data_IF_536834378734
#
_entry.id   IF_536834378734
#
_cell.length_a   1.000
_cell.length_b   1.000
_cell.length_c   1.000
_cell.angle_alpha   90.00
_cell.angle_beta   90.00
_cell.angle_gamma   90.00
#
_symmetry.space_group_name_H-M   'P 1'
#
loop_
_entity.id
_entity.type
_entity.pdbx_description
1 polymer ?
#
# COMPACT_ATOMS: atom_id res chain seq x y z
N UNK A 1 22.02 21.89 35.27
CA UNK A 1 22.02 21.57 36.64
C UNK A 1 20.92 20.09 36.30
N UNK A 2 20.99 18.91 36.44
CA UNK A 2 20.42 17.83 36.94
C UNK A 2 19.86 17.35 37.64
N UNK A 3 18.98 17.57 38.34
CA UNK A 3 18.14 17.33 39.85
C UNK A 3 17.40 16.60 39.19
N UNK A 4 17.00 15.50 40.69
CA UNK A 4 15.53 15.27 41.10
C UNK A 4 14.66 15.72 41.04
N UNK A 5 13.34 15.67 40.67
CA UNK A 5 12.26 16.34 41.42
C UNK A 5 12.13 16.24 42.83
N UNK A 6 11.41 16.71 42.97
CA UNK A 6 10.64 16.67 44.84
C UNK A 6 8.44 16.80 44.12
N UNK A 7 8.21 16.43 45.71
CA UNK A 7 6.63 16.95 45.69
C UNK A 7 6.36 18.29 45.53
N UNK A 8 7.10 19.30 46.05
CA UNK A 8 7.25 20.52 45.25
C UNK A 8 7.23 21.31 43.90
N UNK A 9 7.67 20.58 43.33
CA UNK A 9 8.32 20.49 41.55
C UNK A 9 6.75 20.12 40.73
N UNK A 10 5.66 19.11 41.62
CA UNK A 10 4.38 19.03 40.63
C UNK A 10 3.84 19.57 39.72
N UNK A 11 4.11 20.87 39.81
CA UNK A 11 3.20 22.32 39.20
C UNK A 11 4.32 22.49 38.00
N UNK A 12 5.80 22.42 38.20
CA UNK A 12 6.72 22.33 37.22
C UNK A 12 6.41 21.60 36.27
N UNK A 13 6.45 19.98 37.18
CA UNK A 13 6.63 18.68 35.90
C UNK A 13 5.42 18.48 34.79
N UNK A 14 4.34 19.19 35.73
CA UNK A 14 3.39 19.07 34.90
C UNK A 14 3.00 20.71 33.95
N UNK A 15 3.47 21.41 33.65
CA UNK A 15 3.91 22.32 32.71
C UNK A 15 4.97 21.74 31.87
N UNK A 16 5.82 21.08 32.40
CA UNK A 16 6.94 20.84 31.29
C UNK A 16 6.32 19.41 30.62
N UNK A 17 5.29 19.06 31.02
CA UNK A 17 4.87 17.59 30.44
C UNK A 17 3.58 18.12 29.68
N UNK A 18 2.69 19.00 29.93
CA UNK A 18 1.63 19.63 28.99
C UNK A 18 2.72 20.41 28.02
N UNK A 19 3.99 20.82 27.86
CA UNK A 19 4.53 21.15 26.53
C UNK A 19 5.24 20.07 26.08
N UNK A 20 5.39 19.41 26.51
CA UNK A 20 5.86 17.93 25.59
C UNK A 20 4.67 17.32 24.98
N UNK A 21 3.38 17.35 25.42
CA UNK A 21 2.19 16.69 24.88
C UNK A 21 2.37 17.74 23.87
N UNK A 22 2.09 18.91 23.86
CA UNK A 22 1.36 19.92 22.38
C UNK A 22 2.71 19.74 21.77
N UNK A 23 3.71 19.08 21.73
CA UNK A 23 4.67 19.07 20.49
C UNK A 23 4.37 17.43 19.96
N UNK A 24 3.96 16.83 20.49
CA UNK A 24 3.83 14.75 20.17
C UNK A 24 2.49 14.54 19.14
N UNK A 25 2.15 14.65 18.05
CA UNK A 25 1.11 14.29 17.64
C UNK A 25 0.38 12.74 18.32
N UNK A 26 -0.57 13.07 18.65
CA UNK A 26 -1.30 12.01 18.38
C UNK A 26 -1.66 11.39 17.43
N UNK A 27 -2.21 9.95 17.94
CA UNK A 27 -2.57 8.86 16.66
C UNK A 27 -4.14 9.41 16.60
N UNK A 28 -4.81 9.69 15.69
CA UNK A 28 -6.25 10.16 15.22
C UNK A 28 -6.87 8.91 16.30
N UNK A 29 -6.48 8.21 16.38
CA UNK A 29 -7.28 6.85 16.54
C UNK A 29 -7.20 6.58 18.25
N UNK A 30 -6.28 7.26 18.74
CA UNK A 30 -6.27 7.00 20.62
C UNK A 30 -6.63 8.19 20.99
N UNK A 31 -7.24 7.67 22.85
CA UNK A 31 -8.04 8.41 22.70
C UNK A 31 -6.60 8.99 23.76
N UNK A 32 -7.95 10.24 23.78
CA UNK A 32 -7.49 11.66 25.29
C UNK A 32 -7.04 11.17 26.70
N UNK A 33 -5.86 10.05 26.89
CA UNK A 33 -5.69 9.92 27.92
C UNK A 33 -5.02 11.18 28.84
N UNK A 34 -4.63 12.12 28.24
CA UNK A 34 -3.77 13.58 28.92
C UNK A 34 -4.50 14.00 30.48
N UNK A 35 -5.98 13.92 30.94
CA UNK A 35 -5.79 14.21 32.04
C UNK A 35 -5.66 13.09 33.37
N UNK A 36 -5.72 11.61 32.64
CA UNK A 36 -5.20 10.45 33.33
C UNK A 36 -3.76 10.45 33.58
N UNK A 37 -3.49 11.06 32.69
CA UNK A 37 -1.86 10.83 32.98
C UNK A 37 -1.07 11.85 33.96
N UNK A 38 -1.36 13.00 33.74
CA UNK A 38 -1.41 14.35 34.59
C UNK A 38 -1.97 13.94 35.85
N UNK A 39 -2.81 12.73 36.12
CA UNK A 39 -3.45 12.97 37.81
C UNK A 39 -2.29 12.03 38.38
N UNK A 40 -1.57 11.03 37.18
CA UNK A 40 -0.57 10.34 37.83
C UNK A 40 0.96 10.81 38.24
N UNK A 41 1.24 11.86 37.61
CA UNK A 41 2.44 12.30 37.82
C UNK A 41 2.72 12.52 39.36
N UNK A 42 1.72 13.05 40.24
CA UNK A 42 2.16 12.98 41.84
C UNK A 42 2.86 11.83 42.32
N UNK A 43 1.88 10.48 41.65
CA UNK A 43 2.31 9.42 42.25
C UNK A 43 4.07 8.80 41.71
N UNK A 44 4.28 9.36 40.43
CA UNK A 44 5.11 8.89 39.61
C UNK A 44 6.57 9.49 40.36
N UNK A 45 6.46 10.99 40.76
CA UNK A 45 7.63 11.86 41.75
C UNK A 45 8.18 10.94 43.04
N UNK A 46 6.88 10.17 43.57
CA UNK A 46 7.12 9.38 44.49
C UNK A 46 7.93 8.25 44.10
N UNK A 47 7.39 7.60 42.89
CA UNK A 47 7.25 6.02 42.69
C UNK A 47 9.01 5.61 41.79
N UNK A 48 8.92 7.00 40.55
CA UNK A 48 10.12 6.81 39.27
C UNK A 48 11.17 7.67 39.52
N UNK A 49 11.85 7.64 38.30
CA UNK A 49 13.32 8.41 38.03
C UNK A 49 12.27 9.56 37.51
N UNK A 50 12.09 10.81 38.75
CA UNK A 50 11.68 12.31 37.77
C UNK A 50 12.89 13.03 37.81
N UNK A 51 13.15 13.69 36.92
CA UNK A 51 14.44 14.51 36.72
C UNK A 51 13.89 15.46 35.84
N UNK A 52 14.30 17.20 36.61
CA UNK A 52 14.37 18.31 36.04
C UNK A 52 15.96 18.60 35.43
N UNK A 53 15.84 19.30 34.19
CA UNK A 53 17.16 19.88 33.97
C UNK A 53 16.91 21.68 33.99
N UNK A 54 18.14 22.14 34.70
CA UNK A 54 17.96 23.83 35.19
C UNK A 54 19.48 24.45 33.89
N UNK A 55 18.93 25.47 33.33
CA UNK A 55 20.07 25.99 32.87
C UNK A 55 19.78 28.00 33.98
N UNK A 56 20.45 28.60 34.20
CA UNK A 56 20.52 29.72 35.21
C UNK A 56 19.45 29.73 35.26
N UNK A 57 19.09 28.59 36.53
CA UNK A 57 17.85 28.77 37.07
C UNK A 57 16.64 28.67 36.73
N UNK A 58 16.03 28.51 34.90
CA UNK A 58 15.10 28.12 34.47
C UNK A 58 15.03 27.03 34.44
N UNK A 59 13.82 25.84 34.58
CA UNK A 59 13.48 25.02 34.13
C UNK A 59 13.62 24.52 32.51
N UNK A 60 14.57 23.77 31.80
CA UNK A 60 14.20 23.39 30.53
C UNK A 60 14.03 22.18 29.91
N UNK A 61 13.56 21.34 30.69
CA UNK A 61 14.09 19.95 30.49
C UNK A 61 13.67 18.81 31.41
N UNK A 62 13.16 17.85 31.09
CA UNK A 62 12.23 16.92 31.91
C UNK A 62 12.31 15.35 31.09
N UNK A 63 12.89 14.66 32.44
CA UNK A 63 12.56 12.83 32.47
C UNK A 63 11.77 12.61 32.98
N UNK A 64 11.36 11.68 32.78
CA UNK A 64 10.22 10.52 33.53
C UNK A 64 11.36 9.28 33.01
N UNK A 65 11.53 7.92 33.76
CA UNK A 65 11.75 6.90 33.57
C UNK A 65 11.73 5.87 34.89
N UNK A 66 11.44 4.70 34.75
CA UNK A 66 10.58 3.56 35.58
C UNK A 66 11.40 2.26 35.08
N UNK A 67 11.38 1.28 36.13
CA UNK A 67 12.14 -0.25 35.72
C UNK A 67 10.49 -1.03 35.32
N UNK A 68 10.78 -1.55 34.31
CA UNK A 68 9.87 -3.02 33.79
C UNK A 68 10.57 -4.27 34.34
N UNK A 69 10.63 -4.37 35.14
CA UNK A 69 10.97 -5.66 35.72
C UNK A 69 12.45 -5.55 36.05
N UNK A 70 13.43 -6.81 36.32
CA UNK A 70 14.28 -6.73 37.39
C UNK A 70 15.62 -6.25 36.07
N UNK A 71 16.06 -6.29 35.01
CA UNK A 71 17.25 -5.84 34.31
C UNK A 71 16.69 -4.80 33.10
N UNK A 72 15.39 -4.42 33.06
CA UNK A 72 14.91 -3.34 32.12
C UNK A 72 14.38 -2.13 32.59
N UNK A 73 15.00 -1.09 32.33
CA UNK A 73 14.81 0.23 31.96
C UNK A 73 13.79 1.41 31.27
N UNK A 74 12.38 2.23 31.52
CA UNK A 74 11.73 2.36 30.27
C UNK A 74 12.45 4.41 30.29
N UNK A 75 12.81 4.65 29.50
CA UNK A 75 12.16 6.27 29.24
C UNK A 75 11.15 6.35 29.02
N UNK A 76 10.49 6.50 29.48
CA UNK A 76 8.78 7.32 29.60
C UNK A 76 8.69 8.67 28.68
N UNK A 77 9.44 9.62 29.48
CA UNK A 77 9.11 10.97 28.58
C UNK A 77 10.67 11.04 28.80
N UNK A 78 11.16 12.25 27.84
CA UNK A 78 12.07 13.06 27.74
C UNK A 78 11.99 14.33 26.89
N UNK A 79 12.17 15.12 27.72
CA UNK A 79 11.15 16.39 26.66
C UNK A 79 12.46 18.09 27.47
N UNK A 80 12.87 18.50 26.10
CA UNK A 80 13.94 19.69 26.41
C UNK A 80 13.10 20.62 25.39
N UNK A 81 12.98 22.01 26.32
CA UNK A 81 12.46 23.40 25.43
C UNK A 81 13.04 23.46 24.33
N UNK A 82 12.65 23.92 23.31
CA UNK A 82 12.66 24.14 21.80
C UNK A 82 14.09 24.95 22.08
N UNK A 83 14.41 26.14 22.57
CA UNK A 83 15.45 27.58 23.22
C UNK A 83 16.41 26.63 23.59
N UNK A 84 16.46 25.27 24.52
CA UNK A 84 17.84 25.12 25.02
C UNK A 84 17.85 23.54 24.37
N UNK A 85 17.10 22.95 23.48
CA UNK A 85 18.07 22.11 22.62
C UNK A 85 19.24 22.42 21.83
N UNK A 86 20.14 21.33 21.20
CA UNK A 86 20.97 21.53 20.90
C UNK A 86 22.73 21.83 21.78
N UNK A 87 22.26 21.96 23.06
CA UNK A 87 22.95 22.48 24.34
C UNK A 87 22.95 21.17 24.91
N UNK A 88 23.12 19.95 24.89
CA UNK A 88 23.58 18.52 25.32
C UNK A 88 22.40 18.19 26.48
N UNK A 89 21.34 19.42 27.02
CA UNK A 89 20.62 18.72 27.89
C UNK A 89 19.63 17.45 27.71
N UNK A 90 19.34 16.99 26.48
CA UNK A 90 18.67 15.75 26.47
C UNK A 90 20.24 14.34 27.00
N UNK A 91 21.10 14.61 26.70
CA UNK A 91 22.41 13.95 26.76
C UNK A 91 22.61 13.69 28.21
N UNK A 92 22.78 14.91 28.74
CA UNK A 92 22.49 15.07 30.61
C UNK A 92 21.68 14.49 31.04
N UNK A 93 20.26 14.46 30.57
CA UNK A 93 19.32 13.93 31.24
C UNK A 93 18.94 12.42 30.99
N UNK A 94 19.56 11.77 29.70
CA UNK A 94 19.75 10.56 29.57
C UNK A 94 20.72 10.00 30.08
N UNK A 95 21.59 10.50 30.67
CA UNK A 95 22.56 10.12 31.21
C UNK A 95 22.56 9.58 32.64
N UNK A 96 21.94 10.75 33.90
CA UNK A 96 21.86 10.52 34.62
C UNK A 96 20.62 9.21 35.16
N UNK A 97 19.50 9.06 34.00
CA UNK A 97 18.80 8.44 33.93
C UNK A 97 19.44 6.71 34.00
N UNK A 98 20.52 7.18 33.02
CA UNK A 98 21.05 5.78 33.03
C UNK A 98 22.06 5.16 33.93
N UNK A 99 22.33 6.19 35.05
CA UNK A 99 23.13 5.65 36.17
C UNK A 99 21.89 5.40 37.04
N UNK A 100 20.96 6.22 37.34
CA UNK A 100 20.23 5.87 38.76
C UNK A 100 19.45 4.42 38.13
N UNK A 101 19.10 3.76 37.05
CA UNK A 101 18.77 2.86 36.70
C UNK A 101 20.07 1.48 36.46
N UNK A 102 20.98 1.78 36.48
CA UNK A 102 22.19 1.09 36.72
C UNK A 102 22.19 0.70 37.99
N UNK A 103 22.56 1.27 39.23
CA UNK A 103 22.59 1.55 40.68
C UNK A 103 21.31 0.76 40.93
N UNK A 104 20.13 1.04 40.29
CA UNK A 104 18.93 -0.14 40.60
C UNK A 104 19.30 -1.42 39.78
N UNK A 105 19.85 -1.76 39.12
CA UNK A 105 20.32 -3.41 38.45
C UNK A 105 19.73 -3.41 37.06
N UNK A 106 19.65 -1.88 36.21
CA UNK A 106 18.87 -2.35 34.89
C UNK A 106 20.37 -2.41 34.25
N UNK A 107 19.82 -3.11 33.06
CA UNK A 107 21.30 -3.53 32.20
C UNK A 107 20.75 -3.15 30.79
N UNK A 108 19.31 -3.02 30.20
CA UNK A 108 18.56 -2.51 28.87
C UNK A 108 17.94 -1.32 29.60
N UNK A 109 17.79 -0.23 28.52
CA UNK A 109 17.21 0.70 28.30
C UNK A 109 16.12 0.63 26.73
N UNK A 110 14.60 1.03 26.91
CA UNK A 110 13.57 0.90 26.35
C UNK A 110 13.15 2.63 26.03
N UNK A 111 12.87 3.00 25.34
CA UNK A 111 11.83 3.99 24.83
C UNK A 111 10.92 3.47 23.70
N UNK A 112 9.92 4.12 23.86
CA UNK A 112 9.13 4.32 22.59
C UNK A 112 9.16 5.82 21.74
N UNK A 113 8.85 5.43 20.65
CA UNK A 113 8.86 6.79 19.89
C UNK A 113 8.30 6.57 18.48
N UNK A 114 7.38 7.78 18.24
CA UNK A 114 6.60 7.39 16.93
C UNK A 114 7.48 7.44 15.51
N UNK A 115 7.31 6.46 14.53
CA UNK A 115 7.88 6.48 13.67
C UNK A 115 8.02 7.44 12.74
N UNK A 116 7.10 8.47 13.00
CA UNK A 116 7.07 9.99 12.18
C UNK A 116 8.35 10.80 12.75
N UNK A 117 9.03 10.84 14.06
CA UNK A 117 9.48 11.64 14.74
C UNK A 117 11.07 11.12 14.32
N UNK A 118 11.78 11.28 12.73
CA UNK A 118 12.29 11.29 12.54
C UNK A 118 13.82 12.08 13.38
N UNK A 119 13.35 13.58 13.70
CA UNK A 119 14.25 14.00 15.01
C UNK A 119 14.77 12.82 16.20
N UNK A 120 14.07 12.67 16.95
CA UNK A 120 14.10 11.89 18.09
C UNK A 120 15.05 10.58 17.73
N UNK A 121 14.21 10.18 16.61
CA UNK A 121 14.88 8.90 16.31
C UNK A 121 16.61 9.08 15.71
N UNK A 122 16.75 9.80 14.82
CA UNK A 122 18.25 10.37 14.74
C UNK A 122 19.02 10.66 16.43
N UNK A 123 18.73 10.90 17.13
CA UNK A 123 19.32 11.32 18.59
C UNK A 123 19.65 9.98 18.73
N UNK A 124 18.20 9.30 19.46
CA UNK A 124 18.31 7.85 20.09
C UNK A 124 19.73 6.90 19.12
N UNK A 125 19.11 7.02 18.30
CA UNK A 125 20.37 5.76 17.18
C UNK A 125 22.08 6.22 17.44
N UNK A 126 21.93 7.29 17.69
CA UNK A 126 23.66 7.65 18.32
C UNK A 126 23.69 7.51 19.59
N UNK A 127 22.81 7.09 20.15
CA UNK A 127 22.91 6.70 21.65
C UNK A 127 22.97 5.35 21.84
N UNK A 128 22.66 4.54 20.43
CA UNK A 128 22.75 2.92 20.37
C UNK A 128 21.54 2.39 20.68
N UNK A 129 20.45 2.98 20.40
CA UNK A 129 19.47 2.46 20.35
C UNK A 129 19.06 1.97 18.93
N UNK A 130 18.46 1.07 18.87
CA UNK A 130 18.59 -0.03 18.10
C UNK A 130 16.82 -0.26 18.05
N UNK A 131 15.75 -0.23 16.88
CA UNK A 131 14.52 -0.58 16.84
C UNK A 131 14.52 -2.14 17.67
N UNK A 132 13.62 -2.51 17.85
CA UNK A 132 13.54 -4.09 18.61
C UNK A 132 11.57 -4.42 18.43
N UNK A 133 10.88 -3.58 18.81
CA UNK A 133 9.34 -3.89 18.32
C UNK A 133 8.70 -2.98 17.21
N UNK A 134 7.52 -3.16 16.44
CA UNK A 134 6.85 -2.36 15.52
C UNK A 134 5.63 -1.94 15.90
N UNK A 135 4.92 -1.43 16.07
CA UNK A 135 3.76 -1.29 16.24
C UNK A 135 2.51 -0.93 15.04
N UNK A 136 2.09 -1.82 14.68
CA UNK A 136 1.60 -1.34 12.80
C UNK A 136 -0.46 -1.12 13.63
N UNK A 137 -0.83 0.11 12.96
CA UNK A 137 -1.89 0.46 13.10
C UNK A 137 -3.10 0.36 11.45
N UNK A 138 -3.84 -0.09 11.60
CA UNK A 138 -5.15 0.60 9.78
C UNK A 138 -6.24 0.48 10.45
N UNK A 139 -6.97 1.58 10.18
CA UNK A 139 -8.68 1.20 10.26
C UNK A 139 -9.10 0.26 9.91
N UNK A 140 -10.43 -0.77 10.63
CA UNK A 140 -10.41 -1.57 10.44
C UNK A 140 -11.34 -2.35 8.76
N UNK A 141 -12.25 -0.84 8.58
CA UNK A 141 -12.79 -1.30 7.44
C UNK A 141 -11.47 -1.16 6.14
N UNK A 142 -10.49 -0.74 6.33
CA UNK A 142 -9.08 -0.90 5.40
C UNK A 142 -8.52 -1.96 5.77
N UNK A 143 -9.22 -2.66 6.31
CA UNK A 143 -8.40 -4.48 6.86
C UNK A 143 -9.47 -5.35 6.49
N UNK A 144 -10.53 -4.80 6.31
CA UNK A 144 -12.27 -5.57 5.72
C UNK A 144 -12.12 -5.57 4.38
N UNK A 145 -11.88 -4.51 3.41
CA UNK A 145 -11.66 -4.14 2.00
C UNK A 145 -10.64 -4.95 1.43
N UNK A 146 -9.46 -4.93 2.52
CA UNK A 146 -8.16 -5.73 1.63
C UNK A 146 -8.14 -7.05 2.16
N UNK A 147 -9.13 -7.72 2.88
CA UNK A 147 -9.24 -9.02 3.03
C UNK A 147 -11.02 -9.71 2.52
N UNK A 148 -11.68 -8.81 1.93
CA UNK A 148 -12.83 -9.03 1.47
C UNK A 148 -12.25 -10.28 -0.15
N UNK A 149 -13.01 -11.23 0.09
CA UNK A 149 -13.02 -12.59 -0.78
C UNK A 149 -13.28 -11.57 -2.36
N UNK A 150 -12.56 -12.03 -3.26
CA UNK A 150 -13.08 -11.33 -4.88
C UNK A 150 -14.24 -11.81 -5.15
N UNK A 151 -15.27 -10.88 -5.57
CA UNK A 151 -16.37 -10.68 -5.57
C UNK A 151 -17.43 -10.21 -6.24
N UNK A 152 -17.36 -10.17 -7.51
CA UNK A 152 -17.83 -9.38 -8.75
C UNK A 152 -17.76 -10.42 -10.11
N UNK A 153 -18.25 -9.63 -11.41
CA UNK A 153 -17.99 -10.42 -12.66
C UNK A 153 -16.78 -10.56 -13.08
N UNK A 154 -16.70 -11.61 -13.63
CA UNK A 154 -15.75 -11.97 -14.50
C UNK A 154 -16.40 -11.28 -16.15
N UNK A 155 -15.94 -10.97 -16.92
CA UNK A 155 -16.46 -11.16 -18.12
C UNK A 155 -15.23 -10.74 -19.24
N UNK A 156 -14.89 -10.48 -20.43
CA UNK A 156 -14.06 -10.24 -20.99
C UNK A 156 -14.47 -10.05 -22.74
N UNK A 157 -13.67 -9.57 -23.81
CA UNK A 157 -13.95 -8.98 -24.98
C UNK A 157 -12.45 -9.68 -25.74
N UNK A 158 -13.03 -10.16 -26.86
CA UNK A 158 -11.58 -10.09 -28.01
C UNK A 158 -11.42 -8.92 -28.72
N UNK A 159 -10.33 -7.97 -28.86
CA UNK A 159 -10.06 -7.34 -30.49
C UNK A 159 -9.04 -7.24 -31.29
N UNK A 160 -9.95 -7.33 -32.46
CA UNK A 160 -8.75 -8.14 -33.37
C UNK A 160 -8.65 -6.28 -34.43
N UNK A 161 -7.36 -6.03 -34.54
CA UNK A 161 -6.91 -4.95 -35.25
C UNK A 161 -7.13 -5.09 -36.88
N UNK A 162 -8.02 -4.71 -37.26
CA UNK A 162 -8.56 -4.97 -38.62
C UNK A 162 -9.81 -4.43 -39.39
N UNK A 163 -9.98 -4.00 -40.41
CA UNK A 163 -11.27 -3.17 -40.74
C UNK A 163 -12.23 -4.60 -41.42
N UNK A 164 -11.75 -5.51 -41.84
CA UNK A 164 -12.52 -6.17 -41.98
C UNK A 164 -13.63 -7.21 -41.19
N UNK A 165 -14.88 -6.52 -40.98
CA UNK A 165 -15.62 -7.39 -40.02
C UNK A 165 -16.27 -8.42 -40.15
N UNK A 166 -16.17 -9.05 -41.44
CA UNK A 166 -16.54 -10.13 -42.54
C UNK A 166 -15.74 -11.48 -42.12
N UNK A 167 -14.17 -11.11 -41.74
CA UNK A 167 -13.29 -12.20 -41.81
C UNK A 167 -13.34 -12.29 -40.20
N UNK A 168 -13.58 -11.41 -39.54
CA UNK A 168 -13.59 -11.79 -37.95
C UNK A 168 -14.75 -12.51 -37.33
N UNK A 169 -16.05 -12.17 -38.35
CA UNK A 169 -17.24 -13.23 -38.46
C UNK A 169 -17.11 -14.57 -38.52
N UNK A 170 -16.14 -15.01 -40.06
CA UNK A 170 -15.84 -16.30 -40.23
C UNK A 170 -14.73 -16.79 -39.33
N UNK A 171 -14.10 -16.15 -38.58
CA UNK A 171 -13.19 -16.55 -37.81
C UNK A 171 -13.40 -16.86 -36.49
N UNK A 172 -14.43 -15.96 -35.81
CA UNK A 172 -15.41 -16.76 -34.85
C UNK A 172 -16.09 -17.94 -35.11
N UNK A 173 -17.11 -17.89 -35.98
CA UNK A 173 -18.05 -18.82 -36.43
C UNK A 173 -17.20 -20.13 -36.43
N UNK A 174 -15.67 -20.12 -36.64
CA UNK A 174 -14.92 -21.50 -36.71
C UNK A 174 -14.32 -21.68 -35.71
N UNK A 175 -13.34 -20.79 -34.79
CA UNK A 175 -12.85 -21.03 -33.55
C UNK A 175 -13.67 -21.31 -32.42
N UNK A 176 -14.87 -20.49 -31.96
CA UNK A 176 -15.86 -21.05 -31.25
C UNK A 176 -16.01 -21.78 -30.87
N UNK A 177 -16.33 -22.81 -31.74
CA UNK A 177 -17.09 -24.58 -31.64
C UNK A 177 -16.13 -25.15 -31.12
N UNK A 178 -14.77 -24.91 -31.22
CA UNK A 178 -13.57 -25.61 -30.96
C UNK A 178 -13.01 -25.19 -29.44
N UNK A 179 -13.60 -24.27 -28.99
CA UNK A 179 -13.51 -23.53 -27.50
C UNK A 179 -14.38 -24.29 -26.44
N UNK A 180 -15.13 -24.81 -26.61
CA UNK A 180 -16.30 -24.82 -25.88
C UNK A 180 -17.78 -25.11 -26.81
N UNK A 181 -19.07 -25.03 -25.93
CA UNK A 181 -20.18 -24.70 -26.33
C UNK A 181 -20.73 -23.52 -25.49
N UNK A 182 -20.86 -22.06 -26.46
CA UNK A 182 -21.29 -20.99 -25.82
C UNK A 182 -22.36 -20.72 -26.07
N UNK A 183 -23.16 -19.93 -25.76
CA UNK A 183 -24.85 -19.39 -25.86
C UNK A 183 -24.84 -18.37 -27.00
N UNK A 184 -23.48 -17.73 -27.29
CA UNK A 184 -23.62 -16.95 -28.60
C UNK A 184 -22.28 -15.73 -28.46
N UNK A 185 -21.80 -15.37 -29.73
CA UNK A 185 -21.18 -14.38 -29.83
C UNK A 185 -21.56 -13.22 -30.87
N UNK A 186 -21.29 -11.81 -30.56
CA UNK A 186 -21.58 -10.77 -30.77
C UNK A 186 -20.33 -9.94 -31.37
N UNK A 187 -19.87 -9.57 -32.88
CA UNK A 187 -18.84 -9.42 -33.88
C UNK A 187 -19.29 -8.37 -33.65
N UNK A 188 -18.80 -6.63 -33.57
CA UNK A 188 -19.23 -5.36 -33.48
C UNK A 188 -18.27 -4.26 -34.16
N UNK A 189 -18.22 -3.54 -35.06
CA UNK A 189 -16.87 -2.77 -35.68
C UNK A 189 -16.81 -2.50 -37.06
N UNK A 190 -16.08 -2.20 -37.68
CA UNK A 190 -14.85 -1.71 -36.92
C UNK A 190 -15.10 0.07 -36.17
N UNK A 191 -14.20 -0.32 -35.40
CA UNK A 191 -14.41 1.14 -34.56
C UNK A 191 -12.45 1.26 -33.93
N UNK A 192 -11.93 2.92 -34.71
CA UNK A 192 -10.88 3.32 -34.46
C UNK A 192 -9.60 1.91 -35.21
N UNK A 193 -10.52 1.18 -36.30
CA UNK A 193 -9.26 0.20 -36.47
C UNK A 193 -9.38 -1.30 -36.44
N UNK A 194 -10.57 -1.46 -34.92
CA UNK A 194 -10.85 -2.58 -34.24
C UNK A 194 -11.85 -3.01 -34.61
N UNK A 195 -12.24 -4.32 -34.66
CA UNK A 195 -13.72 -4.78 -34.65
C UNK A 195 -13.44 -6.21 -33.18
N UNK A 196 -14.68 -5.61 -32.50
CA UNK A 196 -14.62 -6.07 -31.11
C UNK A 196 -15.29 -7.50 -31.00
N UNK A 197 -15.37 -8.60 -30.35
CA UNK A 197 -15.89 -9.97 -29.88
C UNK A 197 -15.90 -10.31 -28.84
N UNK A 198 -17.66 -10.10 -28.68
CA UNK A 198 -17.91 -10.74 -27.33
C UNK A 198 -18.55 -11.79 -27.38
N UNK A 199 -18.05 -12.99 -26.36
CA UNK A 199 -18.65 -14.46 -26.59
C UNK A 199 -18.76 -14.79 -24.87
N UNK A 200 -19.50 -15.57 -24.85
CA UNK A 200 -20.08 -16.00 -23.89
C UNK A 200 -19.09 -16.68 -22.46
N UNK A 201 -18.41 -17.23 -23.87
CA UNK A 201 -17.04 -18.39 -23.31
C UNK A 201 -16.19 -17.42 -22.30
N UNK A 202 -15.69 -16.04 -23.23
CA UNK A 202 -15.03 -15.26 -22.78
C UNK A 202 -15.66 -14.83 -21.38
N UNK A 203 -16.65 -14.94 -20.32
CA UNK A 203 -17.40 -14.26 -19.26
C UNK A 203 -17.26 -15.46 -18.12
N UNK A 204 -16.89 -16.78 -18.59
CA UNK A 204 -16.84 -17.93 -18.07
C UNK A 204 -15.47 -17.87 -16.90
N UNK A 205 -14.20 -17.89 -17.77
CA UNK A 205 -13.08 -18.18 -17.56
C UNK A 205 -12.08 -17.56 -18.47
N UNK A 206 -10.89 -16.90 -17.77
CA UNK A 206 -10.17 -16.14 -18.21
C UNK A 206 -9.47 -16.87 -19.01
N UNK A 207 -9.07 -18.09 -19.18
CA UNK A 207 -8.40 -19.22 -19.92
C UNK A 207 -8.99 -19.17 -21.38
N UNK A 208 -10.10 -18.66 -21.32
CA UNK A 208 -11.17 -19.27 -22.80
C UNK A 208 -10.92 -17.87 -23.45
N UNK A 209 -10.81 -16.69 -22.72
CA UNK A 209 -10.52 -15.15 -23.06
C UNK A 209 -9.33 -15.57 -23.95
N UNK A 210 -8.43 -15.55 -23.22
CA UNK A 210 -6.89 -16.33 -23.89
C UNK A 210 -6.82 -16.92 -24.99
N UNK A 211 -7.48 -17.99 -25.11
CA UNK A 211 -7.86 -18.97 -26.02
C UNK A 211 -8.28 -18.86 -27.28
N UNK A 212 -9.47 -17.73 -26.94
CA UNK A 212 -10.05 -17.03 -28.24
C UNK A 212 -9.27 -15.98 -28.54
N UNK A 213 -8.78 -14.92 -28.19
CA UNK A 213 -7.68 -14.08 -28.17
C UNK A 213 -6.32 -14.74 -29.20
N UNK A 214 -5.75 -15.90 -28.92
CA UNK A 214 -4.75 -16.71 -29.79
C UNK A 214 -5.32 -17.24 -31.02
N UNK A 215 -6.33 -17.89 -31.11
CA UNK A 215 -7.00 -18.50 -31.81
C UNK A 215 -7.32 -17.37 -33.08
N UNK A 216 -7.50 -15.92 -33.01
CA UNK A 216 -8.71 -15.15 -33.84
C UNK A 216 -6.98 -14.87 -34.40
N UNK A 217 -5.89 -14.32 -33.19
CA UNK A 217 -4.62 -13.61 -33.81
C UNK A 217 -3.85 -14.90 -35.02
N UNK A 218 -3.90 -16.31 -34.60
CA UNK A 218 -3.39 -17.29 -35.67
C UNK A 218 -4.21 -17.38 -37.01
N UNK A 219 -5.83 -17.15 -36.74
CA UNK A 219 -6.33 -17.52 -37.81
C UNK A 219 -6.36 -15.92 -38.60
N UNK A 220 -6.21 -14.76 -38.03
CA UNK A 220 -6.44 -13.73 -39.22
C UNK A 220 -5.22 -12.84 -38.73
N UNK A 221 -4.27 -12.54 -39.64
CA UNK A 221 -2.91 -11.73 -39.69
C UNK A 221 -2.70 -10.10 -39.27
N UNK A 222 -3.74 -10.49 -37.86
CA UNK A 222 -3.78 -9.40 -37.37
C UNK A 222 -3.26 -9.31 -36.05
N UNK A 223 -3.10 -8.24 -35.28
CA UNK A 223 -2.94 -7.88 -33.76
C UNK A 223 -4.25 -8.29 -33.21
N UNK A 224 -4.02 -8.96 -32.03
CA UNK A 224 -5.31 -9.23 -31.49
C UNK A 224 -5.25 -9.09 -29.73
N UNK A 225 -5.62 -8.25 -29.33
CA UNK A 225 -6.19 -8.06 -27.69
C UNK A 225 -6.96 -8.90 -27.16
N UNK A 226 -7.12 -9.40 -25.94
CA UNK A 226 -7.87 -9.89 -25.71
C UNK A 226 -7.92 -9.27 -23.79
N UNK A 227 -9.18 -8.87 -23.51
CA UNK A 227 -9.03 -7.81 -22.29
C UNK A 227 -10.19 -8.14 -21.77
N UNK A 228 -9.92 -8.13 -20.46
CA UNK A 228 -10.98 -8.49 -19.46
C UNK A 228 -10.95 -8.15 -17.67
N UNK A 229 -12.09 -8.57 -17.21
CA UNK A 229 -12.32 -8.61 -15.58
C UNK A 229 -12.06 -9.76 -15.02
N UNK A 230 -11.40 -9.95 -14.30
CA UNK A 230 -11.37 -10.96 -13.30
C UNK A 230 -12.09 -10.66 -11.43
N UNK A 231 -12.99 -11.75 -11.52
CA UNK A 231 -13.86 -11.41 -10.01
C UNK A 231 -14.03 -9.93 -9.81
N UNK A 232 -14.35 -9.34 -10.68
CA UNK A 232 -14.70 -7.70 -10.14
C UNK A 232 -13.23 -7.19 -9.65
N UNK A 233 -12.43 -7.51 -9.48
CA UNK A 233 -11.19 -7.39 -8.67
C UNK A 233 -9.32 -7.16 -9.44
N UNK A 234 -9.77 -7.64 -10.43
CA UNK A 234 -8.41 -7.35 -11.62
C UNK A 234 -8.58 -7.26 -12.97
N UNK A 235 -7.89 -6.61 -13.64
CA UNK A 235 -7.90 -6.72 -15.10
C UNK A 235 -6.92 -7.49 -15.75
N UNK A 236 -7.26 -8.11 -17.09
CA UNK A 236 -6.73 -9.09 -17.65
C UNK A 236 -6.20 -8.10 -18.67
N UNK A 237 -4.90 -8.36 -19.44
CA UNK A 237 -5.07 -8.50 -20.95
C UNK A 237 -4.04 -8.89 -21.30
N UNK A 238 -4.33 -9.88 -22.62
CA UNK A 238 -2.96 -10.36 -23.20
C UNK A 238 -2.81 -9.70 -24.90
N UNK A 239 -2.16 -9.38 -24.98
CA UNK A 239 -1.77 -9.04 -26.66
C UNK A 239 -0.77 -10.54 -27.50
N UNK A 240 -1.51 -10.83 -28.35
CA UNK A 240 -1.14 -11.63 -29.86
C UNK A 240 -0.84 -10.91 -31.18
N UNK A 241 0.43 -11.33 -31.29
CA UNK A 241 0.95 -11.41 -33.15
C UNK A 241 0.79 -12.55 -33.29
N UNK A 242 -0.06 -13.11 -34.31
CA UNK A 242 0.29 -14.30 -35.30
C UNK A 242 0.41 -15.54 -34.44
N UNK A 243 -0.85 -15.32 -33.40
CA UNK A 243 -1.19 -16.39 -32.54
C UNK A 243 0.10 -16.88 -31.05
N UNK A 244 1.24 -15.89 -31.48
CA UNK A 244 1.78 -15.34 -30.12
C UNK A 244 1.80 -14.50 -29.21
N UNK A 245 1.71 -14.97 -27.87
CA UNK A 245 1.65 -13.97 -26.85
C UNK A 245 2.79 -12.62 -27.36
N UNK A 246 3.09 -11.90 -26.97
CA UNK A 246 3.30 -10.69 -27.20
C UNK A 246 3.92 -10.10 -26.17
N UNK A 247 2.72 -9.87 -25.26
CA UNK A 247 2.21 -9.12 -23.99
C UNK A 247 1.29 -9.85 -23.00
N UNK A 248 1.72 -9.37 -21.90
CA UNK A 248 0.68 -9.92 -20.75
C UNK A 248 0.39 -8.96 -20.04
N UNK A 249 -0.65 -9.12 -19.37
CA UNK A 249 -0.60 -7.91 -17.83
C UNK A 249 -1.42 -8.62 -17.33
N UNK A 250 -1.30 -8.55 -15.66
CA UNK A 250 -2.33 -8.41 -14.63
C UNK A 250 -2.27 -7.47 -13.67
N UNK A 251 -3.49 -6.93 -13.41
CA UNK A 251 -3.49 -5.63 -12.43
C UNK A 251 -2.80 -5.75 -10.96
N UNK A 252 -3.65 -6.67 -10.42
CA UNK A 252 -2.97 -7.46 -9.21
C UNK A 252 -2.32 -8.63 -9.72
N UNK A 253 -1.63 -9.27 -9.75
CA UNK A 253 -0.50 -11.06 -9.87
C UNK A 253 -1.34 -11.79 -9.03
N UNK A 254 -1.07 -11.27 -7.85
CA UNK A 254 -1.52 -12.09 -6.25
C UNK A 254 -2.35 -11.81 -5.96
N UNK A 255 -3.60 -11.59 -6.47
CA UNK A 255 -5.13 -11.22 -5.50
C UNK A 255 -5.37 -13.06 -5.73
N UNK A 256 -4.99 -14.23 -6.05
CA UNK A 256 -5.55 -15.55 -6.14
C UNK A 256 -4.15 -16.27 -4.78
N UNK A 257 -3.26 -15.68 -4.63
CA UNK A 257 -2.23 -16.16 -3.95
C UNK A 257 -0.53 -15.61 -4.18
N UNK A 258 0.18 -15.88 -3.78
CA UNK A 258 1.28 -15.44 -3.93
C UNK A 258 1.70 -16.32 -4.92
N UNK A 259 2.62 -15.20 -5.77
CA UNK A 259 3.70 -16.17 -6.88
C UNK A 259 4.96 -15.60 -6.45
N UNK A 260 6.21 -16.72 -7.52
CA UNK A 260 7.56 -16.10 -7.62
C UNK A 260 7.34 -14.89 -8.14
N UNK A 261 7.99 -14.29 -7.61
CA UNK A 261 8.85 -12.63 -8.06
C UNK A 261 9.23 -12.22 -9.60
N UNK A 262 9.66 -13.63 -10.39
CA UNK A 262 9.79 -13.46 -11.81
C UNK A 262 8.42 -13.38 -12.73
N UNK A 263 7.58 -14.04 -12.05
CA UNK A 263 5.89 -14.35 -12.71
C UNK A 263 5.38 -13.37 -12.37
N UNK A 264 4.93 -12.15 -11.08
CA UNK A 264 4.89 -11.25 -10.70
C UNK A 264 5.23 -10.10 -11.99
N UNK A 265 6.34 -9.98 -12.20
CA UNK A 265 7.34 -9.11 -12.62
C UNK A 265 6.59 -9.23 -14.19
N UNK A 266 6.53 -9.98 -15.19
CA UNK A 266 6.14 -11.19 -15.87
C UNK A 266 5.25 -10.75 -16.62
N UNK A 267 3.68 -10.51 -15.42
CA UNK A 267 2.65 -10.16 -15.26
C UNK A 267 2.72 -8.55 -15.86
N UNK A 268 3.79 -8.30 -15.45
CA UNK A 268 3.34 -6.37 -15.95
C UNK A 268 3.31 -5.87 -17.34
N UNK A 269 2.86 -5.00 -18.13
CA UNK A 269 2.89 -4.02 -19.38
C UNK A 269 4.17 -4.25 -19.84
N UNK A 270 4.19 -4.08 -20.87
CA UNK A 270 5.44 -3.54 -21.39
C UNK A 270 5.03 -2.68 -22.61
N UNK A 271 5.06 -1.77 -22.18
CA UNK A 271 4.98 -0.03 -22.55
C UNK A 271 5.03 -0.06 -24.32
N UNK A 272 6.49 -0.37 -24.26
CA UNK A 272 6.96 -0.27 -25.34
C UNK A 272 6.55 -1.21 -26.42
N UNK A 273 5.90 -2.67 -26.20
CA UNK A 273 5.59 -3.98 -26.99
C UNK A 273 4.02 -3.56 -27.10
N UNK A 274 3.34 -3.03 -26.54
CA UNK A 274 2.00 -2.10 -26.54
C UNK A 274 2.02 -0.65 -27.63
N UNK A 275 2.41 -0.36 -27.57
CA UNK A 275 3.25 1.53 -28.06
C UNK A 275 3.19 1.19 -29.59
N UNK A 276 4.01 -0.04 -29.90
CA UNK A 276 4.27 -0.36 -31.28
C UNK A 276 3.30 -1.64 -31.99
N UNK A 277 2.54 -1.87 -31.25
CA UNK A 277 1.55 -2.70 -32.08
C UNK A 277 -0.30 -2.02 -31.93
N UNK A 278 -0.34 -1.24 -30.97
CA UNK A 278 -1.47 -0.04 -30.93
C UNK A 278 -1.57 0.70 -31.09
N UNK A 279 -0.26 1.50 -31.95
CA UNK A 279 -0.18 3.04 -31.71
C UNK A 279 -0.05 3.59 -29.80
N UNK A 280 -0.75 3.33 -29.45
CA UNK A 280 -0.75 4.07 -27.98
C UNK A 280 0.67 4.54 -27.59
N UNK A 281 0.23 5.78 -27.14
CA UNK A 281 1.47 6.76 -26.10
C UNK A 281 2.08 5.46 -25.04
N UNK A 282 3.64 5.11 -25.14
CA UNK A 282 3.92 4.56 -24.65
C UNK A 282 4.05 4.67 -22.49
N UNK A 283 3.90 6.32 -22.35
CA UNK A 283 3.96 6.99 -20.95
C UNK A 283 2.50 6.84 -20.81
N UNK A 284 1.43 7.18 -21.57
CA UNK A 284 0.20 6.77 -20.89
C UNK A 284 -0.14 4.97 -20.61
N UNK A 285 0.36 4.30 -20.99
CA UNK A 285 0.46 2.78 -21.25
C UNK A 285 0.88 2.41 -19.87
N UNK A 286 2.30 3.34 -19.14
CA UNK A 286 2.87 3.04 -18.08
C UNK A 286 2.02 3.41 -16.67
N UNK A 287 1.16 4.42 -17.15
CA UNK A 287 0.36 5.45 -15.97
C UNK A 287 -0.77 4.39 -15.86
N UNK A 288 -1.23 4.01 -16.88
CA UNK A 288 -2.76 3.06 -16.65
C UNK A 288 -2.93 1.85 -16.32
N UNK A 289 -1.61 1.05 -17.01
CA UNK A 289 -1.53 -0.37 -16.72
C UNK A 289 -0.27 -0.91 -15.43
N UNK A 290 -0.48 0.00 -14.74
CA UNK A 290 0.52 -0.68 -13.81
C UNK A 290 0.10 -1.71 -12.35
N UNK A 291 0.87 -2.58 -12.12
CA UNK A 291 0.57 -3.89 -10.97
C UNK A 291 0.23 -3.23 -9.96
N UNK A 292 -0.29 -3.33 -9.20
CA UNK A 292 -0.50 -3.49 -7.54
C UNK A 292 -0.68 -5.09 -6.41
N UNK A 293 -0.23 -4.65 -5.13
CA UNK A 293 -0.56 -6.03 -4.76
C UNK A 293 -1.62 -5.78 -4.19
N UNK A 294 -2.44 -5.24 -4.17
CA UNK A 294 -3.94 -5.25 -3.60
C UNK A 294 -4.73 -4.48 -4.46
N UNK A 295 -6.15 -5.04 -4.90
CA UNK A 295 -6.67 -4.07 -5.67
C UNK A 295 -7.26 -2.69 -5.06
N UNK A 296 -7.38 -2.46 -3.85
CA UNK A 296 -7.68 -1.12 -3.41
C UNK A 296 -6.48 0.31 -3.83
N UNK A 297 -5.25 -0.03 -4.17
CA UNK A 297 -4.35 0.55 -4.65
C UNK A 297 -4.51 0.77 -6.10
N UNK A 298 -5.77 0.33 -6.71
CA UNK A 298 -5.97 0.59 -8.10
C UNK A 298 -7.59 0.88 -7.74
N UNK A 299 -7.42 2.09 -9.46
CA UNK A 299 -9.06 2.43 -9.69
C UNK A 299 -9.87 1.41 -9.62
N UNK A 300 -11.69 1.66 -9.63
CA UNK A 300 -12.23 0.40 -9.70
C UNK A 300 -11.69 -0.66 -11.15
N UNK A 301 -12.20 -2.02 -10.63
CA UNK A 301 -11.47 -2.84 -12.24
C UNK A 301 -12.37 -2.27 -13.78
N UNK A 302 -13.71 -2.07 -13.59
CA UNK A 302 -14.33 -1.47 -14.40
C UNK A 302 -13.85 -0.13 -15.08
N UNK A 303 -13.45 0.37 -14.18
CA UNK A 303 -12.63 1.63 -14.94
C UNK A 303 -11.36 1.99 -14.79
N UNK A 304 -10.37 0.88 -14.58
CA UNK A 304 -9.17 0.50 -15.15
C UNK A 304 -9.10 -0.45 -16.42
N UNK A 305 -10.12 -1.04 -16.83
CA UNK A 305 -10.33 -2.04 -17.78
C UNK A 305 -10.76 -1.01 -18.92
N UNK A 306 -11.37 0.10 -18.89
CA UNK A 306 -12.11 1.30 -19.60
C UNK A 306 -10.66 1.78 -20.09
N UNK A 307 -10.38 2.58 -19.23
CA UNK A 307 -8.73 3.58 -19.33
C UNK A 307 -7.85 2.76 -20.13
N UNK A 308 -7.31 1.41 -19.86
CA UNK A 308 -6.43 1.31 -20.38
C UNK A 308 -6.92 0.49 -21.81
N UNK A 309 -8.52 0.28 -22.30
CA UNK A 309 -8.52 -0.17 -23.52
C UNK A 309 -8.62 0.91 -24.50
N UNK A 310 -9.27 2.70 -23.97
CA UNK A 310 -8.88 3.63 -24.25
C UNK A 310 -7.58 4.02 -25.15
N UNK A 311 -6.51 4.09 -23.57
CA UNK A 311 -5.58 4.26 -24.23
C UNK A 311 -4.84 3.45 -25.53
N UNK A 312 -5.25 2.27 -25.59
CA UNK A 312 -5.01 0.97 -27.09
C UNK A 312 -5.97 1.29 -28.33
N UNK A 313 -6.70 2.14 -27.73
CA UNK A 313 -7.80 2.47 -28.88
C UNK A 313 -9.08 1.92 -29.40
N UNK A 314 -8.76 1.36 -28.32
CA UNK A 314 -9.96 0.28 -28.51
C UNK A 314 -11.84 0.63 -27.54
N UNK A 315 -12.89 0.27 -28.15
CA UNK A 315 -13.40 0.57 -27.47
C UNK A 315 -14.51 -0.57 -27.12
N UNK A 316 -15.74 -0.79 -25.95
CA UNK A 316 -16.84 -2.00 -26.06
C UNK A 316 -15.90 -2.50 -25.03
N UNK A 317 -15.14 -2.29 -23.98
CA UNK A 317 -14.28 -3.38 -23.67
C UNK A 317 -14.71 -3.77 -22.22
N UNK A 318 -15.55 -2.55 -21.92
CA UNK A 318 -16.05 -2.80 -20.46
C UNK A 318 -17.66 -3.56 -19.71
N UNK A 319 -17.70 -3.98 -20.93
CA UNK A 319 -18.54 -5.64 -20.64
C UNK A 319 -18.31 -6.46 -21.32
N UNK A 320 -18.88 -7.58 -20.87
CA UNK A 320 -19.21 -8.69 -21.22
C UNK A 320 -20.52 -8.90 -22.61
N UNK A 321 -20.66 -10.53 -22.84
CA UNK A 321 -21.73 -10.64 -23.85
C UNK A 321 -23.27 -10.05 -22.89
N UNK A 322 -23.32 -9.86 -23.74
CA UNK A 322 -25.07 -8.85 -23.33
C UNK A 322 -26.24 -10.10 -23.61
N UNK A 323 -25.99 -10.96 -24.66
CA UNK A 323 -26.99 -11.86 -25.41
C UNK A 323 -27.50 -10.91 -26.21
N UNK A 324 -28.43 -11.88 -27.05
CA UNK A 324 -29.42 -11.30 -28.07
C UNK A 324 -30.80 -10.96 -27.98
#
# INVERSE_FOLDING_TARGET
MIRAATPDDLPLVRQLWSEFEAEVPDAPWRDDDSAANLASLEGDIAREIVLLAERDGEPVGLAIAMRKGARVGFLDILYVRPDARGSGVAGELVGEVVARLRDAGATVLELEVLASNAAARAVYERWGFAPHELTLAAPLEEIDRRLAPPSGPTFGSVHVQTDDLGAVERAVAKVVPRLGRSAGSTVTGPRNGWVAVHDELCDREPALLHRLGKELSYALPAVTLAIGVEEGVAVRYNLFDRGGAVDEYLSVPEYRGELPPGDVVALGANPRVVARLTGADPQQVREVARTASSPADLPPALELVARIAAVMGVTEADHGWKGD
#
